data_IF_639748946389
#
_entry.id   IF_639748946389
#
_cell.length_a   1.000
_cell.length_b   1.000
_cell.length_c   1.000
_cell.angle_alpha   90.00
_cell.angle_beta   90.00
_cell.angle_gamma   90.00
#
_symmetry.space_group_name_H-M   'P 1'
#
loop_
_entity.id
_entity.type
_entity.pdbx_description
1 polymer ?
#
# COMPACT_ATOMS: atom_id res chain seq x y z
N UNK A 1 -4.83 -6.32 15.28
CA UNK A 1 -4.06 -6.34 14.10
C UNK A 1 -4.01 -4.48 13.38
N UNK A 2 -2.80 -4.88 12.60
CA UNK A 2 -2.70 -3.99 11.45
C UNK A 2 -3.38 -3.74 10.09
N UNK A 3 -3.72 -2.78 9.91
CA UNK A 3 -4.57 -2.29 8.88
C UNK A 3 -4.38 -3.76 7.36
N UNK A 4 -3.43 -3.94 7.24
CA UNK A 4 -2.32 -4.94 6.01
C UNK A 4 -3.19 -6.47 6.51
N UNK A 5 -2.85 -6.58 8.13
CA UNK A 5 -2.98 -8.24 8.47
C UNK A 5 -4.84 -8.17 8.54
N UNK A 6 -5.85 -7.24 8.38
CA UNK A 6 -6.84 -7.15 8.32
C UNK A 6 -7.26 -7.83 6.67
N UNK A 7 -6.64 -6.93 5.96
CA UNK A 7 -6.89 -7.26 4.77
C UNK A 7 -6.23 -8.62 4.16
N UNK A 8 -5.47 -9.16 4.43
CA UNK A 8 -4.78 -10.59 4.37
C UNK A 8 -5.96 -11.56 5.21
N UNK A 9 -6.56 -11.18 6.27
CA UNK A 9 -7.72 -12.31 6.91
C UNK A 9 -8.56 -12.34 6.21
N UNK A 10 -8.66 -11.02 5.64
CA UNK A 10 -10.06 -11.05 4.02
C UNK A 10 -10.14 -11.64 2.90
N UNK A 11 -8.73 -12.40 2.86
CA UNK A 11 -8.35 -12.54 1.08
C UNK A 11 -8.29 -11.17 0.65
N UNK A 12 -8.04 -10.23 1.27
CA UNK A 12 -7.83 -9.18 0.24
C UNK A 12 -6.46 -8.33 -0.09
N UNK A 13 -6.07 -8.50 -1.74
CA UNK A 13 -4.78 -8.59 -1.76
C UNK A 13 -3.82 -7.20 -1.26
N UNK A 14 -2.80 -7.35 -1.11
CA UNK A 14 -1.78 -6.14 -0.49
C UNK A 14 -0.44 -6.37 -1.20
N UNK A 15 0.29 -5.22 -1.23
CA UNK A 15 1.38 -5.05 -1.95
C UNK A 15 1.99 -6.10 -1.15
N UNK A 16 3.04 -7.13 -1.90
CA UNK A 16 4.39 -8.05 -1.57
C UNK A 16 4.93 -7.20 -0.66
N UNK A 17 5.35 -7.81 0.52
CA UNK A 17 6.29 -7.19 1.38
C UNK A 17 6.90 -8.12 2.95
N UNK A 18 7.52 -7.88 2.96
CA UNK A 18 8.00 -7.92 4.33
C UNK A 18 6.69 -7.77 5.55
N UNK A 19 6.26 -8.87 6.72
CA UNK A 19 5.75 -8.25 7.55
C UNK A 19 6.48 -8.02 9.18
N UNK A 20 7.82 -8.40 9.09
CA UNK A 20 8.63 -8.36 10.07
C UNK A 20 9.51 -7.34 9.03
N UNK A 21 10.76 -6.41 10.16
CA UNK A 21 12.04 -5.94 9.96
C UNK A 21 13.17 -6.49 9.11
N UNK A 22 13.66 -6.23 8.56
CA UNK A 22 14.78 -7.02 7.67
C UNK A 22 15.78 -6.75 8.93
N UNK A 23 16.64 -8.01 8.60
CA UNK A 23 17.80 -8.18 9.43
C UNK A 23 18.84 -7.72 9.56
N UNK A 24 19.24 -7.38 7.98
CA UNK A 24 20.47 -7.25 7.60
C UNK A 24 20.55 -6.91 5.86
N UNK A 25 21.13 -6.41 5.50
CA UNK A 25 21.67 -6.13 3.94
C UNK A 25 21.73 -7.41 2.98
N UNK A 26 21.96 -8.45 3.50
CA UNK A 26 21.99 -10.19 3.02
C UNK A 26 20.12 -10.51 3.03
N UNK A 27 19.72 -10.36 3.87
CA UNK A 27 18.04 -10.81 4.38
C UNK A 27 17.20 -9.66 3.45
N UNK A 28 17.50 -8.47 3.30
CA UNK A 28 17.06 -7.27 2.22
C UNK A 28 17.21 -7.87 1.03
N UNK A 29 18.89 -8.50 0.58
CA UNK A 29 18.86 -8.66 -0.78
C UNK A 29 18.29 -9.55 -1.44
N UNK A 30 18.09 -11.00 -0.22
CA UNK A 30 17.17 -12.12 -0.93
C UNK A 30 15.75 -12.02 -0.71
N UNK A 31 15.21 -11.14 0.09
CA UNK A 31 13.71 -10.60 0.17
C UNK A 31 13.68 -9.82 -1.02
N UNK A 32 14.64 -9.10 -2.25
CA UNK A 32 14.62 -8.06 -2.85
C UNK A 32 13.59 -9.38 -3.90
N UNK A 33 15.21 -10.69 -4.50
CA UNK A 33 14.86 -11.22 -5.20
C UNK A 33 13.72 -12.43 -5.47
N UNK A 34 13.38 -12.35 -4.47
CA UNK A 34 11.95 -12.91 -3.99
C UNK A 34 10.87 -12.25 -4.57
N UNK A 35 10.53 -11.10 -3.87
CA UNK A 35 9.57 -10.26 -4.70
C UNK A 35 9.65 -9.64 -6.14
N UNK A 36 11.17 -9.88 -7.01
CA UNK A 36 11.52 -9.30 -7.98
C UNK A 36 11.20 -7.72 -8.01
N UNK A 37 11.85 -7.28 -8.92
CA UNK A 37 12.23 -5.60 -9.09
C UNK A 37 11.31 -5.09 -9.97
N UNK A 38 11.05 -3.44 -9.64
CA UNK A 38 12.04 -2.69 -8.44
C UNK A 38 11.27 -3.03 -6.99
N UNK A 39 11.88 -2.87 -6.20
CA UNK A 39 11.64 -2.61 -4.44
C UNK A 39 11.96 -1.29 -3.94
N UNK A 40 10.96 -1.43 -2.82
CA UNK A 40 11.53 -0.46 -1.96
C UNK A 40 11.21 -0.47 -0.45
N UNK A 41 12.84 0.27 0.00
CA UNK A 41 13.31 -0.30 1.26
C UNK A 41 12.54 1.13 2.41
N UNK A 42 11.95 1.11 3.40
CA UNK A 42 11.13 1.87 4.04
C UNK A 42 11.66 1.58 5.79
N UNK A 43 11.88 2.56 5.85
CA UNK A 43 12.49 2.90 7.48
C UNK A 43 10.76 3.19 8.23
N UNK A 44 11.03 1.99 9.21
CA UNK A 44 9.49 1.59 10.60
C UNK A 44 8.75 3.31 10.41
N UNK A 45 9.51 4.11 10.92
CA UNK A 45 9.31 5.46 11.29
C UNK A 45 9.89 6.49 10.30
N UNK A 46 9.42 6.23 9.42
CA UNK A 46 9.91 6.75 8.08
C UNK A 46 8.55 7.63 7.81
N UNK A 47 8.27 8.37 7.17
CA UNK A 47 7.08 9.23 6.32
C UNK A 47 7.40 10.45 5.41
N UNK A 48 6.51 10.49 4.72
CA UNK A 48 6.00 11.76 3.83
C UNK A 48 7.58 11.59 2.89
N UNK A 49 8.09 10.35 2.42
CA UNK A 49 9.38 9.88 1.44
C UNK A 49 10.56 10.07 2.21
N UNK A 50 10.55 10.47 3.08
CA UNK A 50 12.22 9.83 4.13
C UNK A 50 11.92 8.80 4.67
N UNK A 51 13.12 8.49 4.89
CA UNK A 51 13.89 7.02 4.94
C UNK A 51 13.09 6.11 4.13
N UNK A 52 12.99 6.42 2.92
CA UNK A 52 12.77 5.36 1.92
C UNK A 52 13.62 4.99 0.61
N UNK A 53 13.95 4.15 0.12
CA UNK A 53 14.59 4.30 -1.38
C UNK A 53 14.34 2.91 -1.94
N UNK A 54 13.91 3.74 -3.09
CA UNK A 54 13.89 2.40 -4.85
C UNK A 54 15.26 1.62 -4.62
N UNK A 55 15.05 0.64 -5.27
CA UNK A 55 15.95 -0.16 -5.84
C UNK A 55 15.66 -0.96 -7.15
N UNK A 56 16.18 -0.50 -8.35
CA UNK A 56 15.51 -0.93 -9.56
C UNK A 56 16.27 -2.20 -9.93
N UNK A 57 17.53 -2.74 -9.03
CA UNK A 57 18.73 -3.63 -9.31
C UNK A 57 18.79 -4.18 -8.16
N UNK A 58 19.68 -5.54 -8.00
CA UNK A 58 20.07 -6.55 -7.06
C UNK A 58 21.09 -5.06 -6.34
N UNK A 59 22.26 -4.98 -7.27
CA UNK A 59 23.97 -4.03 -6.74
C UNK A 59 23.17 -3.51 -6.13
N UNK A 60 22.09 -2.65 -5.88
CA UNK A 60 21.64 -1.19 -5.37
C UNK A 60 21.36 -2.00 -4.12
N UNK A 61 21.01 -2.96 -3.25
CA UNK A 61 20.13 -3.16 -2.64
C UNK A 61 20.83 -2.77 -0.93
N UNK A 62 22.12 -3.51 -0.82
CA UNK A 62 22.74 -3.20 -0.01
C UNK A 62 23.08 -2.29 0.81
N UNK A 63 23.45 -1.35 -0.37
CA UNK A 63 23.82 -0.15 0.10
C UNK A 63 22.52 0.94 0.17
N UNK A 64 21.17 0.63 -0.85
CA UNK A 64 20.59 1.30 -0.13
C UNK A 64 19.75 0.90 1.58
N UNK A 65 19.74 -0.15 1.60
CA UNK A 65 19.86 -0.63 3.24
C UNK A 65 20.56 0.10 4.20
N UNK A 66 21.46 0.31 4.19
CA UNK A 66 22.98 0.53 4.80
C UNK A 66 22.63 2.42 5.22
N UNK A 67 22.06 2.93 3.45
CA UNK A 67 21.87 4.44 3.82
C UNK A 67 20.46 4.46 4.48
N UNK A 68 19.44 3.67 4.19
CA UNK A 68 17.37 3.85 4.95
C UNK A 68 18.34 3.37 6.87
N UNK A 69 18.95 2.82 6.86
CA UNK A 69 19.31 2.47 8.24
C UNK A 69 19.90 3.54 9.18
N UNK A 70 21.35 3.94 8.27
CA UNK A 70 21.76 4.89 8.92
C UNK A 70 20.84 6.78 9.20
N UNK A 71 19.98 6.93 7.88
CA UNK A 71 19.10 7.92 7.93
C UNK A 71 18.02 7.51 9.45
N UNK A 72 17.51 6.43 9.31
CA UNK A 72 16.68 6.08 10.46
C UNK A 72 16.96 5.78 11.73
N UNK A 73 18.30 5.49 11.93
CA UNK A 73 18.86 5.82 13.39
C UNK A 73 18.72 7.08 13.71
N UNK A 74 19.64 8.03 12.64
CA UNK A 74 19.71 9.01 13.41
C UNK A 74 18.67 10.23 13.46
N UNK A 75 18.14 9.52 12.82
CA UNK A 75 16.35 10.62 12.56
C UNK A 75 15.53 10.54 13.63
N UNK A 76 15.56 8.85 13.85
CA UNK A 76 13.76 8.46 14.54
C UNK A 76 14.18 7.88 15.29
N UNK A 77 15.96 7.61 15.80
CA UNK A 77 16.44 6.94 16.64
C UNK A 77 15.60 4.94 16.72
N UNK A 78 15.26 4.37 15.53
CA UNK A 78 14.96 3.24 15.31
C UNK A 78 15.36 2.62 13.69
N UNK A 79 16.46 1.81 14.12
CA UNK A 79 17.14 1.56 12.65
C UNK A 79 15.97 0.13 11.96
N UNK A 80 14.98 0.20 12.33
CA UNK A 80 14.25 -1.25 11.51
C UNK A 80 13.83 -0.76 10.09
N UNK A 81 13.88 -1.21 9.34
CA UNK A 81 13.48 -1.61 8.17
C UNK A 81 12.51 -2.60 7.05
N UNK A 82 11.90 -2.08 6.33
CA UNK A 82 10.90 -2.76 5.76
C UNK A 82 11.21 -3.04 4.61
N UNK A 83 10.60 -3.73 3.57
CA UNK A 83 11.42 -3.95 2.10
C UNK A 83 9.52 -4.61 1.38
N UNK A 84 9.23 -3.70 0.21
CA UNK A 84 7.81 -3.96 -0.25
C UNK A 84 8.08 -4.08 -1.95
N UNK A 85 7.69 -4.69 -2.72
CA UNK A 85 7.36 -4.31 -4.00
C UNK A 85 6.97 -3.18 -4.69
N UNK A 86 8.01 -2.39 -5.27
CA UNK A 86 7.15 -1.14 -5.66
C UNK A 86 6.58 -0.94 -7.17
N UNK A 87 5.46 -0.80 -6.84
CA UNK A 87 4.52 -0.54 -8.31
C UNK A 87 4.70 0.71 -9.08
N UNK A 88 5.45 0.38 -10.34
CA UNK A 88 5.72 1.60 -11.36
C UNK A 88 4.70 1.99 -11.74
N UNK A 89 4.03 3.64 -11.93
CA UNK A 89 2.99 4.18 -12.42
C UNK A 89 1.83 3.59 -11.74
N UNK A 90 1.66 3.19 -10.32
CA UNK A 90 0.09 2.82 -10.09
C UNK A 90 -0.89 3.67 -10.59
N UNK A 91 -2.52 3.18 -10.88
CA UNK A 91 -3.55 4.28 -10.15
C UNK A 91 -3.85 4.64 -8.89
N UNK A 92 -4.13 4.93 -8.57
CA UNK A 92 -4.54 5.15 -6.68
C UNK A 92 -5.82 5.32 -6.90
N UNK A 93 -7.04 4.55 -6.32
CA UNK A 93 -7.89 4.46 -6.56
C UNK A 93 -8.96 4.33 -5.28
N UNK A 94 -9.31 5.21 -4.38
CA UNK A 94 -10.71 4.98 -3.31
C UNK A 94 -11.83 4.97 -3.56
N UNK A 95 -12.37 3.75 -2.86
CA UNK A 95 -13.81 3.24 -2.76
C UNK A 95 -14.59 4.30 -1.98
N UNK A 96 -15.67 4.41 -1.98
CA UNK A 96 -16.38 5.20 -0.88
C UNK A 96 -17.23 4.32 -0.24
N UNK A 97 -17.26 4.25 1.45
CA UNK A 97 -17.91 3.46 1.58
C UNK A 97 -19.02 4.46 2.66
N UNK A 98 -20.18 3.91 3.07
CA UNK A 98 -21.04 3.82 4.05
C UNK A 98 -21.54 2.87 5.01
N UNK A 99 -21.46 2.88 6.72
CA UNK A 99 -21.95 1.92 6.93
C UNK A 99 -22.38 2.28 8.38
N UNK A 100 -23.58 1.45 8.87
CA UNK A 100 -24.16 2.13 10.42
C UNK A 100 -23.98 1.20 11.53
N UNK A 101 -24.24 1.14 12.35
CA UNK A 101 -24.11 0.64 13.91
C UNK A 101 -24.82 -0.60 14.33
N UNK A 102 -25.30 -1.44 12.61
CA UNK A 102 -25.69 -2.37 12.54
C UNK A 102 -25.39 -3.66 11.78
N UNK A 103 -24.43 -3.08 10.99
CA UNK A 103 -23.52 -4.14 10.10
C UNK A 103 -23.31 -4.05 9.06
N UNK A 104 -24.70 -3.17 8.33
CA UNK A 104 -24.80 -2.98 7.22
C UNK A 104 -23.55 -1.71 6.47
N UNK A 105 -22.81 -2.58 5.53
CA UNK A 105 -21.97 -2.07 4.69
C UNK A 105 -22.25 -1.54 3.10
N UNK A 106 -22.14 -0.52 2.20
CA UNK A 106 -22.58 -0.10 1.27
C UNK A 106 -21.18 0.40 0.46
N UNK A 107 -20.64 0.27 -0.37
CA UNK A 107 -20.06 0.88 -1.06
C UNK A 107 -20.83 1.93 -2.30
N UNK A 108 -20.49 3.18 -2.07
CA UNK A 108 -21.12 4.50 -2.91
C UNK A 108 -20.35 4.63 -4.49
N UNK A 109 -19.59 3.49 -4.73
CA UNK A 109 -18.76 3.61 -5.89
C UNK A 109 -16.99 4.44 -5.85
N UNK A 110 -16.47 4.28 -6.49
CA UNK A 110 -14.81 4.99 -6.58
C UNK A 110 -14.25 5.80 -7.28
N UNK A 111 -13.48 6.56 -6.82
CA UNK A 111 -12.75 7.25 -7.42
C UNK A 111 -11.44 7.31 -7.68
N UNK A 112 -10.77 7.84 -9.09
CA UNK A 112 -9.28 7.71 -9.41
C UNK A 112 -9.01 9.04 -9.05
N UNK A 113 -7.71 9.07 -8.10
CA UNK A 113 -6.83 9.74 -7.64
C UNK A 113 -5.69 10.24 -7.46
N UNK A 114 -5.21 9.47 -8.85
CA UNK A 114 -3.70 9.40 -9.53
C UNK A 114 -3.49 10.28 -9.98
N UNK A 115 -3.99 11.48 -10.14
CA UNK A 115 -3.45 13.00 -10.23
C UNK A 115 -3.08 13.69 -9.23
N UNK A 116 -1.39 12.90 -8.64
CA UNK A 116 -1.37 13.59 -7.37
C UNK A 116 0.17 14.61 -7.42
N UNK A 117 0.45 15.63 -6.82
CA UNK A 117 2.18 15.85 -6.70
C UNK A 117 2.24 15.94 -4.98
N UNK A 118 3.68 15.29 -5.03
CA UNK A 118 4.52 15.27 -3.58
C UNK A 118 3.18 14.35 -2.84
N UNK A 119 2.54 12.84 -3.61
CA UNK A 119 1.75 11.95 -2.86
C UNK A 119 0.39 13.09 -2.18
N UNK A 120 -0.02 14.11 -2.47
CA UNK A 120 -1.16 15.05 -2.17
C UNK A 120 -2.03 15.06 -3.72
N UNK A 121 -3.15 14.21 -3.16
CA UNK A 121 -4.27 14.23 -4.33
C UNK A 121 -5.05 15.94 -4.63
N UNK A 122 -4.62 16.00 -5.98
CA UNK A 122 -4.75 17.35 -6.86
C UNK A 122 -6.08 17.43 -7.50
N UNK A 123 -6.39 15.99 -8.08
CA UNK A 123 -7.60 16.18 -8.91
C UNK A 123 -8.38 14.51 -8.74
N UNK A 124 -9.17 14.39 -8.22
CA UNK A 124 -10.36 13.57 -8.01
C UNK A 124 -11.31 13.44 -9.18
N UNK A 125 -11.61 12.37 -9.81
CA UNK A 125 -12.90 12.08 -10.65
C UNK A 125 -13.66 10.61 -10.43
N UNK A 126 -14.53 10.55 -10.97
CA UNK A 126 -15.91 9.28 -10.28
C UNK A 126 -16.47 9.17 -11.81
N UNK A 127 -16.79 7.90 -12.75
CA UNK A 127 -15.99 6.79 -12.17
C UNK A 127 -14.40 6.93 -12.72
N UNK A 128 -13.59 5.15 -12.37
CA UNK A 128 -12.60 5.33 -12.93
C UNK A 128 -12.16 4.77 -14.10
N UNK A 129 -12.67 5.57 -15.30
CA UNK A 129 -12.40 5.31 -16.16
C UNK A 129 -11.18 4.32 -17.00
N UNK A 130 -10.20 5.10 -16.13
CA UNK A 130 -8.60 4.23 -16.37
C UNK A 130 -8.64 2.77 -16.26
N UNK A 131 -9.71 1.87 -15.27
CA UNK A 131 -9.18 0.86 -14.81
C UNK A 131 -10.19 0.20 -15.27
N UNK A 132 -9.92 -1.32 -15.41
CA UNK A 132 -10.78 -2.03 -16.29
C UNK A 132 -12.26 -2.50 -15.03
N UNK A 133 -13.41 -2.82 -15.61
CA UNK A 133 -14.02 -3.05 -15.09
C UNK A 133 -14.63 -4.13 -14.09
N UNK A 134 -13.95 -5.07 -14.29
CA UNK A 134 -13.17 -6.07 -13.29
C UNK A 134 -12.90 -5.99 -12.22
N UNK A 135 -11.90 -5.43 -12.56
CA UNK A 135 -11.11 -4.77 -11.69
C UNK A 135 -11.63 -3.84 -10.21
N UNK A 136 -12.66 -3.31 -11.41
CA UNK A 136 -13.33 -1.90 -9.87
C UNK A 136 -14.18 -2.63 -9.17
N UNK A 137 -14.95 -3.70 -10.07
CA UNK A 137 -15.62 -4.49 -9.44
C UNK A 137 -15.34 -5.52 -7.90
N UNK A 138 -13.95 -5.54 -8.60
CA UNK A 138 -13.53 -6.79 -7.61
C UNK A 138 -13.05 -5.65 -6.37
N UNK A 139 -12.33 -4.77 -6.54
CA UNK A 139 -11.69 -3.42 -5.07
C UNK A 139 -13.62 -2.86 -4.57
N UNK A 140 -14.24 -2.76 -5.17
CA UNK A 140 -15.35 -2.51 -4.31
C UNK A 140 -15.62 -3.41 -3.83
N UNK A 141 -15.96 -4.91 -3.95
CA UNK A 141 -16.24 -5.95 -3.01
C UNK A 141 -14.87 -5.79 -2.05
N UNK A 142 -14.15 -5.62 -2.27
CA UNK A 142 -12.80 -6.12 -1.45
C UNK A 142 -13.06 -5.23 -0.30
N UNK A 143 -13.26 -3.60 -1.01
CA UNK A 143 -13.67 -2.44 0.23
C UNK A 143 -14.91 -3.01 1.21
N UNK A 144 -15.60 -3.44 1.28
CA UNK A 144 -17.06 -3.97 1.76
C UNK A 144 -16.18 -5.25 2.55
N UNK A 145 -15.37 -5.37 2.20
CA UNK A 145 -15.26 -6.98 3.23
C UNK A 145 -14.33 -6.43 4.51
N UNK A 146 -13.42 -5.55 4.07
CA UNK A 146 -11.97 -4.69 4.93
C UNK A 146 -13.53 -4.40 5.76
N UNK A 147 -14.10 -3.22 5.23
CA UNK A 147 -15.26 -2.18 6.00
C UNK A 147 -15.94 -3.63 7.52
N UNK A 148 -16.54 -4.21 6.70
CA UNK A 148 -17.67 -5.15 7.82
C UNK A 148 -16.26 -5.92 8.43
N UNK A 149 -15.19 -6.75 8.05
CA UNK A 149 -14.09 -7.34 9.33
C UNK A 149 -13.77 -6.39 10.51
N UNK A 150 -13.89 -5.41 10.34
CA UNK A 150 -13.34 -4.46 11.37
C UNK A 150 -14.59 -3.58 12.02
N UNK A 151 -15.86 -4.32 11.60
CA UNK A 151 -17.22 -3.30 12.16
C UNK A 151 -17.32 -1.68 11.96
N UNK A 152 -16.82 -1.41 10.60
CA UNK A 152 -16.77 0.15 10.65
C UNK A 152 -18.13 0.85 10.40
N UNK A 153 -18.22 1.93 11.09
CA UNK A 153 -19.09 2.80 11.30
C UNK A 153 -18.85 4.39 10.75
N UNK A 154 -19.87 4.76 10.06
CA UNK A 154 -19.60 6.03 9.40
C UNK A 154 -19.44 6.31 7.83
N UNK A 155 -19.31 7.40 7.35
CA UNK A 155 -18.75 7.23 5.89
C UNK A 155 -17.07 7.23 6.01
N UNK A 156 -16.50 6.66 5.24
CA UNK A 156 -14.99 6.46 4.94
C UNK A 156 -14.28 5.96 3.37
N UNK A 157 -13.40 5.71 3.49
CA UNK A 157 -12.23 5.42 1.89
C UNK A 157 -11.70 4.31 2.28
N UNK A 158 -11.78 3.23 1.52
CA UNK A 158 -10.80 2.05 1.11
C UNK A 158 -10.26 3.04 0.34
N UNK A 159 -8.78 2.74 0.08
CA UNK A 159 -7.89 3.22 -0.76
C UNK A 159 -6.92 2.05 -1.36
N UNK A 160 -6.97 1.83 -2.77
CA UNK A 160 -6.28 0.56 -3.58
C UNK A 160 -4.95 1.27 -4.28
N UNK A 161 -3.92 0.88 -5.01
CA UNK A 161 -3.43 0.81 -5.88
C UNK A 161 -3.86 -0.32 -6.91
N UNK A 162 -3.74 0.34 -8.05
CA UNK A 162 -4.41 -0.90 -9.21
C UNK A 162 -2.16 -0.48 -10.14
N UNK A 163 -2.31 -1.76 -10.14
CA UNK A 163 -1.08 -2.04 -11.40
C UNK A 163 -1.22 -1.75 -13.10
N UNK A 164 -0.35 -1.79 -13.68
CA UNK A 164 -0.50 -1.89 -15.31
C UNK A 164 -1.31 -3.16 -15.63
N UNK A 165 -0.94 -4.42 -14.98
CA UNK A 165 -1.76 -5.20 -15.53
C UNK A 165 -3.04 -5.72 -14.74
N UNK A 166 -3.91 -4.65 -14.19
CA UNK A 166 -4.91 -4.62 -13.55
C UNK A 166 -5.41 -5.20 -12.16
N UNK A 167 -3.90 -5.69 -11.57
CA UNK A 167 -4.33 -6.48 -10.29
C UNK A 167 -4.34 -5.13 -8.59
N UNK A 168 -5.49 -5.11 -8.12
CA UNK A 168 -5.68 -3.89 -6.88
C UNK A 168 -4.71 -4.83 -5.92
N UNK A 169 -4.55 -3.74 -4.93
CA UNK A 169 -3.74 -3.77 -3.76
C UNK A 169 -4.05 -2.75 -2.63
N UNK A 170 -4.61 -3.44 -0.99
CA UNK A 170 -5.37 -2.74 -0.64
C UNK A 170 -3.97 -1.95 0.01
N UNK A 171 -3.93 -0.79 0.68
CA UNK A 171 -3.09 0.52 0.97
C UNK A 171 -3.76 0.92 2.38
N UNK A 172 -5.00 1.44 2.57
CA UNK A 172 -5.60 2.39 3.80
C UNK A 172 -7.17 2.10 3.65
N UNK A 173 -7.10 2.11 4.91
CA UNK A 173 -8.90 2.81 5.20
C UNK A 173 -9.12 3.92 6.51
N UNK A 174 -9.59 4.54 5.86
CA UNK A 174 -9.90 6.01 6.60
C UNK A 174 -11.06 6.29 7.08
#
# INVERSE_FOLDING_TARGET
PSAKETAVQCGVPIIPGCTEPLKDADDALEKALSFGFPVILKAAAGGGGRGMRRCDKPEEVKTAYELVHSEAEKSFGCGDIFIEKFLVEPKHIEVQILADKYGNVYHLGERDCSLQRRYQKVVEYAPAWSVPKETVEALRQDAVKIAKSVNYVSAGTVEFLVDKAGHHYFIALH
#
